data_IF_121824788698
#
_entry.id   IF_121824788698
#
_cell.length_a   1.000
_cell.length_b   1.000
_cell.length_c   1.000
_cell.angle_alpha   90.00
_cell.angle_beta   90.00
_cell.angle_gamma   90.00
#
_symmetry.space_group_name_H-M   'P 1'
#
loop_
_entity.id
_entity.type
_entity.pdbx_description
1 polymer ?
#
# COMPACT_ATOMS: atom_id res chain seq x y z
N UNK A 1 -0.82 -17.82 42.10
CA UNK A 1 -2.03 -18.29 41.95
C UNK A 1 -2.45 -17.65 40.88
N UNK A 2 -2.57 -18.09 39.61
CA UNK A 2 -2.48 -17.53 38.63
C UNK A 2 -4.19 -17.21 38.57
N UNK A 3 -4.67 -15.79 38.63
CA UNK A 3 -5.56 -15.19 38.42
C UNK A 3 -6.39 -15.07 37.21
N UNK A 4 -6.48 -16.28 36.41
CA UNK A 4 -7.55 -16.62 35.41
C UNK A 4 -9.35 -16.62 35.98
N UNK A 5 -9.62 -16.99 36.94
CA UNK A 5 -10.76 -16.85 37.53
C UNK A 5 -11.54 -15.26 37.45
N UNK A 6 -10.15 -14.38 37.20
CA UNK A 6 -11.17 -12.92 36.97
C UNK A 6 -11.25 -12.52 35.91
N UNK A 7 -10.64 -13.43 34.50
CA UNK A 7 -11.06 -13.51 32.74
C UNK A 7 -12.62 -14.00 32.78
N UNK A 8 -13.03 -13.18 32.49
CA UNK A 8 -14.77 -13.33 31.84
C UNK A 8 -15.10 -12.61 31.14
N UNK A 9 -16.50 -12.43 30.57
CA UNK A 9 -16.87 -12.29 29.59
C UNK A 9 -17.40 -10.16 29.82
N UNK A 10 -17.53 -10.22 31.20
CA UNK A 10 -17.62 -9.15 31.43
C UNK A 10 -16.60 -8.49 31.84
N UNK A 11 -14.96 -8.69 32.09
CA UNK A 11 -13.43 -7.64 31.72
C UNK A 11 -13.21 -7.84 30.80
N UNK A 12 -13.91 -8.96 29.43
CA UNK A 12 -13.43 -8.56 27.91
C UNK A 12 -14.36 -6.86 27.39
N UNK A 13 -15.57 -7.10 27.81
CA UNK A 13 -16.16 -5.95 27.93
C UNK A 13 -15.97 -4.75 28.17
N UNK A 14 -14.98 -4.61 29.35
CA UNK A 14 -14.97 -3.30 30.56
C UNK A 14 -13.53 -3.04 29.55
N UNK A 15 -12.51 -4.17 29.11
CA UNK A 15 -11.77 -3.58 28.19
C UNK A 15 -11.91 -3.22 26.88
N UNK A 16 -12.86 -3.45 26.04
CA UNK A 16 -13.26 -3.03 25.28
C UNK A 16 -13.74 -1.71 25.49
N UNK A 17 -14.87 -1.35 26.30
CA UNK A 17 -15.13 0.30 26.72
C UNK A 17 -13.75 0.97 27.10
N UNK A 18 -12.80 0.64 28.12
CA UNK A 18 -11.95 1.75 28.37
C UNK A 18 -11.01 1.83 26.98
N UNK A 19 -10.70 0.88 25.91
CA UNK A 19 -10.33 1.79 24.67
C UNK A 19 -11.35 2.59 23.65
N UNK A 20 -12.32 2.29 24.07
CA UNK A 20 -13.47 3.62 23.65
C UNK A 20 -12.94 5.24 23.45
N UNK A 21 -12.19 5.36 25.10
CA UNK A 21 -11.96 6.51 25.54
C UNK A 21 -10.75 7.06 24.51
N UNK A 22 -9.64 5.77 24.24
CA UNK A 22 -8.30 6.69 24.01
C UNK A 22 -8.63 6.31 22.48
N UNK A 23 -9.04 5.24 21.48
CA UNK A 23 -9.04 4.97 20.40
C UNK A 23 -10.36 4.82 19.25
N UNK A 24 -9.79 5.31 18.31
CA UNK A 24 -10.88 4.91 17.37
C UNK A 24 -11.81 3.39 16.96
N UNK A 25 -13.28 3.48 16.88
CA UNK A 25 -13.33 1.83 16.47
C UNK A 25 -12.40 1.31 15.68
N UNK A 26 -11.71 1.16 14.46
CA UNK A 26 -11.10 0.39 13.76
C UNK A 26 -9.58 -0.17 14.27
N UNK A 27 -9.19 0.97 15.31
CA UNK A 27 -8.10 0.75 16.32
C UNK A 27 -8.54 -0.22 17.34
N UNK A 28 -9.30 -0.45 17.93
CA UNK A 28 -10.32 -0.82 18.93
C UNK A 28 -9.99 -2.83 18.32
N UNK A 29 -10.54 -2.48 17.20
CA UNK A 29 -10.78 -4.21 16.48
C UNK A 29 -9.08 -4.67 16.61
N UNK A 30 -8.39 -3.69 15.90
CA UNK A 30 -6.94 -4.53 15.97
C UNK A 30 -6.06 -4.72 17.02
N UNK A 31 -6.70 -4.35 18.26
CA UNK A 31 -6.19 -4.64 19.49
C UNK A 31 -7.05 -5.48 20.37
N UNK A 32 -8.03 -5.88 19.77
CA UNK A 32 -9.00 -6.91 20.78
C UNK A 32 -8.50 -8.22 19.78
N UNK A 33 -8.24 -8.24 18.62
CA UNK A 33 -7.46 -9.45 18.11
C UNK A 33 -6.59 -10.37 18.70
N UNK A 34 -5.62 -10.30 19.37
CA UNK A 34 -4.98 -11.25 19.90
C UNK A 34 -5.37 -11.42 21.32
N UNK A 35 -6.31 -10.11 22.14
CA UNK A 35 -6.87 -10.77 22.91
C UNK A 35 -7.71 -11.66 23.23
N UNK A 36 -8.43 -11.67 21.86
CA UNK A 36 -9.42 -12.75 21.46
C UNK A 36 -9.01 -13.59 21.31
N UNK A 37 -7.85 -13.69 20.53
CA UNK A 37 -7.18 -15.21 19.97
C UNK A 37 -6.08 -16.08 21.52
N UNK A 38 -5.96 -14.92 22.51
CA UNK A 38 -5.03 -15.37 23.80
C UNK A 38 -6.09 -16.57 24.30
N UNK A 39 -7.44 -15.16 24.46
CA UNK A 39 -8.38 -15.89 25.48
C UNK A 39 -9.35 -17.41 24.89
N UNK A 40 -8.90 -17.34 23.28
CA UNK A 40 -9.32 -18.77 23.03
C UNK A 40 -8.19 -19.88 23.28
N UNK A 41 -7.32 -19.75 22.82
CA UNK A 41 -6.21 -20.66 23.73
C UNK A 41 -5.95 -20.88 25.19
N UNK A 42 -6.52 -20.01 25.75
CA UNK A 42 -6.71 -20.53 27.11
C UNK A 42 -8.31 -21.49 27.37
N UNK A 43 -8.79 -21.17 26.70
CA UNK A 43 -10.26 -21.89 26.80
C UNK A 43 -9.78 -23.49 25.93
N UNK A 44 -9.08 -23.78 24.51
CA UNK A 44 -8.38 -24.49 23.74
C UNK A 44 -7.77 -25.55 25.04
N UNK A 45 -7.03 -24.69 25.95
CA UNK A 45 -5.90 -25.75 26.79
C UNK A 45 -6.36 -25.68 28.39
N UNK A 46 -7.77 -26.11 28.26
CA UNK A 46 -8.60 -26.28 29.60
C UNK A 46 -8.03 -25.05 30.65
N UNK A 47 -7.45 -23.98 30.76
CA UNK A 47 -7.30 -22.76 31.77
C UNK A 47 -9.13 -22.27 31.71
N UNK A 48 -9.80 -22.43 30.71
CA UNK A 48 -11.21 -21.50 31.11
C UNK A 48 -12.20 -22.76 30.86
N UNK A 49 -13.17 -22.73 32.15
CA UNK A 49 -14.59 -23.94 31.18
C UNK A 49 -14.96 -23.44 30.15
N UNK A 50 -14.81 -21.82 29.28
CA UNK A 50 -15.89 -21.76 28.52
C UNK A 50 -15.36 -20.54 27.42
N UNK A 51 -15.26 -20.49 26.38
CA UNK A 51 -14.99 -19.40 25.44
C UNK A 51 -15.66 -18.57 25.80
N UNK A 52 -15.29 -17.42 26.75
CA UNK A 52 -15.36 -16.13 27.15
C UNK A 52 -15.76 -14.86 25.97
N UNK A 53 -14.97 -15.20 24.93
CA UNK A 53 -15.12 -14.45 23.81
C UNK A 53 -16.40 -14.71 22.46
N UNK A 54 -17.49 -15.40 23.02
CA UNK A 54 -18.56 -15.72 22.30
C UNK A 54 -19.42 -14.62 22.57
N UNK A 55 -19.96 -13.77 21.47
CA UNK A 55 -20.81 -12.63 21.93
C UNK A 55 -20.35 -11.57 22.23
N UNK A 56 -19.03 -11.29 22.33
CA UNK A 56 -18.42 -10.06 23.05
C UNK A 56 -18.24 -9.21 21.41
N UNK A 57 -19.30 -8.19 21.70
CA UNK A 57 -19.51 -7.00 20.24
C UNK A 57 -18.38 -6.28 20.31
N UNK A 58 -17.94 -6.11 19.46
CA UNK A 58 -17.22 -5.17 19.06
C UNK A 58 -17.75 -3.70 17.90
N UNK A 59 -17.26 -2.49 18.49
CA UNK A 59 -17.69 -0.82 17.72
C UNK A 59 -18.08 -1.71 16.19
N UNK A 60 -18.91 -0.84 15.44
CA UNK A 60 -18.76 -1.22 13.94
C UNK A 60 -17.45 0.02 13.53
N UNK A 61 -16.92 -0.21 12.78
CA UNK A 61 -15.79 0.47 11.76
C UNK A 61 -16.38 1.62 11.22
N UNK A 62 -15.93 2.53 11.50
CA UNK A 62 -16.39 4.30 11.30
C UNK A 62 -15.76 3.90 9.34
N UNK A 63 -17.08 3.35 8.84
CA UNK A 63 -16.92 4.04 7.00
C UNK A 63 -15.99 4.95 6.69
N UNK A 64 -14.92 5.57 6.84
CA UNK A 64 -14.44 6.82 6.22
C UNK A 64 -14.24 6.69 4.82
N UNK A 65 -14.74 7.46 4.39
CA UNK A 65 -14.35 7.29 2.70
C UNK A 65 -13.35 8.24 2.69
N UNK A 66 -12.54 7.23 1.75
CA UNK A 66 -10.74 7.65 1.39
C UNK A 66 -11.46 8.53 -0.02
N UNK A 67 -10.94 9.77 -0.02
CA UNK A 67 -11.23 10.83 -1.08
C UNK A 67 -9.85 10.10 -1.89
N UNK A 68 -9.95 9.71 -3.20
CA UNK A 68 -8.73 9.73 -4.02
C UNK A 68 -7.96 10.95 -4.37
N UNK A 69 -6.70 10.70 -4.78
CA UNK A 69 -5.92 12.02 -5.60
C UNK A 69 -6.26 12.45 -6.29
N UNK A 70 -6.87 14.33 -6.60
CA UNK A 70 -6.70 14.59 -7.78
C UNK A 70 -5.48 15.08 -8.73
N UNK A 71 -5.80 14.88 -10.08
CA UNK A 71 -5.01 15.48 -11.24
C UNK A 71 -4.39 16.47 -10.45
N UNK A 72 -4.68 17.73 -10.21
CA UNK A 72 -4.24 18.85 -9.47
C UNK A 72 -3.23 18.28 -8.66
N UNK A 73 -3.33 17.40 -7.47
CA UNK A 73 -2.57 17.15 -6.98
C UNK A 73 -1.69 16.73 -6.67
N UNK A 74 -1.15 15.24 -7.62
CA UNK A 74 -0.34 14.85 -8.16
C UNK A 74 0.35 15.03 -9.01
N UNK A 75 0.18 16.64 -9.84
CA UNK A 75 0.94 17.36 -10.08
C UNK A 75 1.74 17.98 -9.29
N UNK A 76 1.12 18.41 -8.23
CA UNK A 76 1.93 19.12 -7.23
C UNK A 76 2.75 18.67 -6.56
N UNK A 77 2.57 16.81 -5.77
CA UNK A 77 3.33 16.38 -5.71
C UNK A 77 4.70 15.32 -6.62
N UNK A 78 3.91 15.91 -8.34
CA UNK A 78 5.37 15.93 -8.73
C UNK A 78 6.79 16.73 -8.66
N UNK A 79 5.87 17.94 -8.76
CA UNK A 79 6.56 19.53 -8.56
C UNK A 79 7.29 19.31 -7.39
N UNK A 80 7.11 18.76 -6.23
CA UNK A 80 7.13 18.41 -4.78
C UNK A 80 8.63 17.68 -4.76
N UNK A 81 8.13 16.02 -5.65
CA UNK A 81 9.62 15.54 -5.80
C UNK A 81 10.82 16.07 -6.54
N UNK A 82 10.52 16.72 -7.90
CA UNK A 82 11.22 16.79 -9.01
C UNK A 82 11.82 18.33 -8.63
N UNK A 83 11.48 19.47 -8.01
CA UNK A 83 11.93 21.10 -7.67
C UNK A 83 12.48 20.54 -5.84
N UNK A 84 12.04 19.89 -5.63
CA UNK A 84 12.52 20.10 -3.88
C UNK A 84 13.56 19.47 -3.28
N UNK A 85 13.51 17.91 -4.28
CA UNK A 85 14.50 16.93 -4.11
C UNK A 85 16.21 17.26 -3.66
N UNK A 86 17.00 16.63 -2.71
CA UNK A 86 18.41 17.48 -2.45
C UNK A 86 18.89 16.56 -3.72
N UNK A 87 18.95 15.93 -4.60
CA UNK A 87 19.85 15.84 -5.95
C UNK A 87 18.61 15.01 -6.69
N UNK A 88 18.92 15.36 -8.16
CA UNK A 88 18.55 14.29 -9.21
C UNK A 88 18.08 12.89 -9.18
N UNK A 89 18.91 12.29 -8.58
CA UNK A 89 18.75 11.12 -8.45
C UNK A 89 17.92 10.38 -7.62
N UNK A 90 17.68 11.12 -6.02
CA UNK A 90 17.15 11.26 -5.30
C UNK A 90 15.83 11.81 -5.83
N UNK A 91 15.69 12.65 -6.33
CA UNK A 91 14.19 12.77 -7.47
C UNK A 91 13.51 11.79 -8.21
N UNK A 92 14.26 10.94 -8.72
CA UNK A 92 14.05 9.98 -10.00
C UNK A 92 13.58 8.88 -8.83
N UNK A 93 14.77 8.52 -8.11
CA UNK A 93 13.78 7.58 -7.24
C UNK A 93 12.61 7.58 -6.70
N UNK A 94 12.45 8.60 -5.78
CA UNK A 94 11.46 9.29 -5.13
C UNK A 94 9.70 8.91 -6.01
N UNK A 95 10.12 9.41 -7.60
CA UNK A 95 9.35 9.65 -8.89
C UNK A 95 8.87 8.28 -9.04
N UNK A 96 9.37 7.60 -9.61
CA UNK A 96 9.45 6.27 -9.54
C UNK A 96 8.53 5.00 -8.38
N UNK A 97 9.32 5.59 -7.38
CA UNK A 97 8.77 5.05 -5.99
C UNK A 97 7.13 5.25 -6.40
N UNK A 98 6.98 7.03 -6.17
CA UNK A 98 5.04 7.31 -5.88
C UNK A 98 4.49 6.90 -7.13
N UNK A 99 4.86 7.03 -8.08
CA UNK A 99 4.09 6.34 -9.82
C UNK A 99 4.28 4.60 -9.67
N UNK A 100 5.05 4.13 -9.04
CA UNK A 100 4.29 2.35 -9.35
C UNK A 100 3.39 2.18 -8.05
N UNK A 101 3.47 3.28 -7.22
CA UNK A 101 2.04 2.92 -6.73
C UNK A 101 1.04 3.68 -6.23
N UNK A 102 1.16 4.56 -7.63
CA UNK A 102 0.30 5.27 -8.07
C UNK A 102 -0.49 4.98 -9.27
N UNK A 103 0.08 4.68 -10.64
CA UNK A 103 0.19 4.29 -11.59
C UNK A 103 0.18 2.85 -11.72
N UNK A 104 0.76 1.99 -11.06
CA UNK A 104 0.57 0.52 -10.78
C UNK A 104 0.34 -0.21 -9.84
N UNK A 105 -0.57 0.58 -8.87
CA UNK A 105 -1.12 0.57 -7.65
C UNK A 105 -0.28 -0.81 -6.61
N UNK A 106 0.74 -0.75 -6.82
CA UNK A 106 1.83 -1.68 -5.99
C UNK A 106 2.03 -1.24 -4.30
N UNK A 107 2.09 -2.45 -3.72
CA UNK A 107 2.51 -2.34 -2.42
C UNK A 107 3.70 -1.81 -1.95
N UNK A 108 3.63 -1.14 -0.89
CA UNK A 108 5.29 -0.69 -0.38
C UNK A 108 5.97 -1.66 -0.28
N UNK A 109 6.06 -3.17 0.42
CA UNK A 109 6.76 -4.29 -0.19
C UNK A 109 7.17 -4.87 -1.13
N UNK A 110 6.28 -4.58 -2.38
CA UNK A 110 6.56 -4.76 -3.34
C UNK A 110 7.37 -3.97 -4.32
N UNK A 111 6.92 -3.12 -4.35
CA UNK A 111 8.09 -1.92 -4.67
C UNK A 111 9.62 -2.02 -3.69
N UNK A 112 9.24 -2.00 -2.85
CA UNK A 112 11.12 -2.08 -2.08
C UNK A 112 11.51 -3.85 -2.77
N UNK A 113 10.94 -5.06 -3.30
CA UNK A 113 11.42 -6.44 -3.54
C UNK A 113 11.59 -6.04 -4.93
N UNK A 114 11.14 -5.17 -5.46
CA UNK A 114 11.28 -5.00 -7.50
C UNK A 114 12.72 -5.41 -7.48
N UNK A 115 12.86 -6.31 -8.83
CA UNK A 115 14.04 -6.57 -8.96
C UNK A 115 13.98 -5.87 -10.75
N UNK A 116 15.27 -5.89 -10.85
CA UNK A 116 15.31 -5.10 -12.46
C UNK A 116 15.02 -5.93 -13.41
N UNK A 117 14.80 -7.48 -13.65
CA UNK A 117 14.93 -8.36 -14.56
C UNK A 117 13.00 -8.58 -14.59
N UNK A 118 12.65 -8.30 -13.24
CA UNK A 118 10.99 -8.15 -13.19
C UNK A 118 10.09 -6.81 -14.17
N UNK A 119 11.07 -5.97 -14.01
CA UNK A 119 10.02 -4.74 -14.83
C UNK A 119 10.62 -4.99 -16.81
N UNK A 120 9.88 -5.20 -17.26
CA UNK A 120 9.19 -5.38 -19.00
C UNK A 120 9.20 -3.76 -19.68
N UNK A 121 9.41 -4.23 -20.70
CA UNK A 121 8.67 -2.56 -21.11
C UNK A 121 7.59 -2.53 -21.20
N UNK A 122 6.41 -3.23 -21.20
CA UNK A 122 4.93 -3.02 -21.10
C UNK A 122 4.43 -3.41 -19.67
N UNK A 123 5.40 -3.93 -18.83
CA UNK A 123 4.64 -4.67 -17.59
C UNK A 123 5.23 -5.05 -16.57
N UNK A 124 5.13 -5.20 -15.47
CA UNK A 124 6.36 -5.92 -14.31
C UNK A 124 5.52 -7.38 -13.97
N UNK A 125 6.36 -8.21 -12.95
CA UNK A 125 5.97 -9.08 -12.55
C UNK A 125 6.06 -9.23 -11.30
N UNK A 126 5.07 -9.20 -10.49
CA UNK A 126 4.94 -8.82 -8.79
C UNK A 126 4.79 -10.16 -8.59
N UNK A 127 6.31 -10.60 -7.85
CA UNK A 127 6.19 -11.91 -6.96
C UNK A 127 5.36 -12.10 -5.71
N UNK A 128 4.94 -12.87 -5.39
CA UNK A 128 3.89 -12.58 -3.95
C UNK A 128 4.49 -14.01 -3.14
N UNK A 129 5.23 -13.59 -2.08
CA UNK A 129 5.66 -14.87 -1.02
C UNK A 129 4.96 -15.61 -0.64
N UNK A 130 3.32 -14.54 -0.45
CA UNK A 130 2.62 -15.17 0.57
C UNK A 130 1.76 -16.32 0.13
N UNK A 131 1.72 -16.68 -0.88
CA UNK A 131 0.28 -17.44 -1.56
C UNK A 131 1.03 -18.09 -3.00
N UNK A 132 2.17 -17.74 -3.02
CA UNK A 132 3.09 -18.50 -4.47
C UNK A 132 2.31 -18.12 -5.74
N UNK A 133 1.90 -17.45 -5.81
CA UNK A 133 1.20 -16.38 -7.08
C UNK A 133 1.49 -14.63 -7.28
N UNK A 134 2.37 -15.41 -8.77
CA UNK A 134 3.15 -14.15 -9.53
C UNK A 134 1.44 -13.42 -10.15
N UNK A 135 1.87 -12.07 -10.06
CA UNK A 135 1.00 -11.43 -10.87
C UNK A 135 1.69 -10.62 -11.75
N UNK A 136 1.06 -10.11 -12.97
CA UNK A 136 1.70 -8.88 -13.90
C UNK A 136 1.02 -7.92 -13.66
N UNK A 137 1.23 -6.89 -13.68
CA UNK A 137 0.76 -5.43 -13.68
C UNK A 137 1.38 -4.64 -14.83
N UNK A 138 0.34 -3.85 -15.56
CA UNK A 138 0.73 -3.09 -16.88
C UNK A 138 1.61 -1.87 -16.02
N UNK A 139 3.06 -1.44 -17.29
CA UNK A 139 3.75 -0.87 -16.99
C UNK A 139 3.44 0.94 -17.53
N UNK A 140 3.11 1.93 -17.63
CA UNK A 140 2.78 2.62 -18.22
C UNK A 140 4.48 2.99 -18.77
N UNK A 141 4.48 3.50 -20.22
CA UNK A 141 5.55 3.65 -21.06
C UNK A 141 6.68 4.36 -20.14
N UNK A 142 6.02 5.99 -19.96
CA UNK A 142 6.89 7.10 -19.19
C UNK A 142 7.63 6.45 -18.02
N UNK A 143 6.92 5.47 -17.46
CA UNK A 143 7.62 5.12 -15.78
C UNK A 143 7.88 4.09 -16.06
N UNK A 144 8.23 3.54 -17.09
CA UNK A 144 9.07 2.16 -18.02
C UNK A 144 10.57 3.36 -18.16
N UNK A 145 10.48 4.53 -18.64
CA UNK A 145 11.81 4.96 -19.05
C UNK A 145 12.37 5.76 -17.73
N UNK A 146 11.27 6.31 -17.46
CA UNK A 146 11.84 7.06 -15.91
C UNK A 146 12.51 6.17 -15.15
N UNK A 147 11.83 4.32 -14.58
CA UNK A 147 13.00 3.73 -14.22
C UNK A 147 13.96 3.07 -14.83
N UNK A 148 14.44 3.20 -16.15
CA UNK A 148 15.40 2.89 -16.67
C UNK A 148 16.45 4.20 -16.58
N UNK A 149 16.46 5.19 -16.58
CA UNK A 149 16.91 6.42 -16.41
C UNK A 149 17.40 6.35 -14.82
N UNK A 150 16.53 5.84 -14.01
CA UNK A 150 17.09 5.59 -12.67
C UNK A 150 17.91 5.18 -12.46
N UNK A 151 18.11 3.66 -12.60
CA UNK A 151 18.94 2.78 -12.45
C UNK A 151 20.30 2.92 -13.59
N UNK A 152 20.42 3.21 -14.67
CA UNK A 152 21.50 3.69 -15.82
C UNK A 152 22.25 5.04 -15.15
N UNK A 153 21.44 6.00 -14.65
CA UNK A 153 22.27 6.89 -14.05
C UNK A 153 23.02 6.50 -12.71
N UNK A 154 22.71 5.34 -11.82
CA UNK A 154 23.19 5.04 -10.87
C UNK A 154 24.52 4.22 -11.30
N UNK A 155 24.94 4.29 -12.83
CA UNK A 155 26.18 3.77 -12.87
C UNK A 155 27.71 4.79 -13.05
N UNK A 156 26.88 6.36 -12.81
CA UNK A 156 28.10 7.21 -12.77
C UNK A 156 28.65 6.87 -11.74
N UNK A 157 28.39 6.66 -10.14
CA UNK A 157 29.37 6.21 -9.26
C UNK A 157 29.99 4.88 -9.65
N UNK A 158 31.61 5.26 -9.67
CA UNK A 158 32.45 3.51 -9.88
C UNK A 158 31.96 2.59 -8.67
N UNK A 159 31.78 2.81 -8.04
CA UNK A 159 31.00 1.72 -6.57
C UNK A 159 29.88 1.31 -6.79
N UNK A 160 29.26 1.65 -7.78
CA UNK A 160 27.63 0.69 -7.95
C UNK A 160 27.85 -0.21 -8.46
N UNK A 161 28.94 -0.64 -9.63
CA UNK A 161 29.70 -1.52 -10.31
C UNK A 161 29.91 -3.00 -9.98
N UNK A 162 29.80 -2.59 -8.15
CA UNK A 162 30.28 -3.80 -7.52
C UNK A 162 29.49 -4.19 -7.17
N UNK A 163 28.48 -3.94 -6.66
CA UNK A 163 26.72 -4.34 -6.08
C UNK A 163 26.12 -5.20 -6.90
N UNK A 164 26.06 -6.24 -7.19
CA UNK A 164 25.41 -7.18 -8.01
C UNK A 164 23.84 -7.58 -7.12
N UNK A 165 23.44 -6.06 -6.42
CA UNK A 165 21.63 -6.01 -6.51
C UNK A 165 21.45 -6.12 -7.20
N UNK A 166 20.39 -7.50 -6.93
CA UNK A 166 19.35 -7.40 -8.41
C UNK A 166 17.63 -6.33 -8.13
N UNK A 167 17.45 -5.61 -6.33
CA UNK A 167 16.66 -5.02 -6.05
C UNK A 167 16.69 -3.35 -7.54
N UNK A 168 15.54 -2.70 -7.70
CA UNK A 168 15.66 -1.60 -8.75
C UNK A 168 16.03 -0.34 -7.54
N UNK A 169 15.65 -0.47 -6.37
CA UNK A 169 15.85 0.72 -5.85
C UNK A 169 17.00 0.37 -4.75
N UNK A 170 18.05 1.32 -4.59
CA UNK A 170 19.27 1.09 -4.02
C UNK A 170 19.24 2.45 -3.03
N UNK A 171 19.69 2.47 -1.45
CA UNK A 171 19.73 3.35 -0.72
C UNK A 171 21.16 3.95 -0.84
N UNK A 172 21.07 5.38 -1.25
CA UNK A 172 22.15 6.13 -1.56
C UNK A 172 23.80 6.36 -0.90
N UNK A 173 23.55 5.79 0.26
CA UNK A 173 24.77 6.15 1.41
C UNK A 173 25.29 4.60 1.19
N UNK A 174 24.84 3.65 1.52
CA UNK A 174 25.35 2.22 1.50
C UNK A 174 25.24 0.98 -0.06
N UNK A 175 24.47 1.76 -0.70
CA UNK A 175 24.14 1.06 -1.93
C UNK A 175 23.12 -0.20 -1.64
N UNK A 176 23.22 -0.45 -0.53
CA UNK A 176 21.87 -1.61 -0.19
C UNK A 176 20.22 -1.40 -0.50
N UNK A 177 20.01 -2.60 -0.77
CA UNK A 177 18.16 -2.42 -1.38
C UNK A 177 17.64 -1.56 -0.01
N UNK A 178 16.72 -0.36 -0.61
CA UNK A 178 15.99 0.51 0.26
C UNK A 178 14.96 -0.52 1.37
N UNK A 179 14.88 -0.14 2.27
CA UNK A 179 13.26 -0.53 3.43
C UNK A 179 12.29 -0.22 3.27
N UNK A 180 11.56 -0.78 4.01
CA UNK A 180 9.90 -0.09 4.04
C UNK A 180 10.11 1.12 5.17
N UNK A 181 11.35 1.30 5.44
CA UNK A 181 11.26 3.01 6.63
C UNK A 181 11.22 3.93 5.82
N UNK A 182 12.64 3.06 4.31
CA UNK A 182 12.55 4.31 3.86
C UNK A 182 11.72 4.81 2.99
N UNK A 183 10.37 4.07 2.36
CA UNK A 183 9.70 4.40 2.24
C UNK A 183 9.07 5.25 3.13
N UNK A 184 8.53 4.92 4.16
CA UNK A 184 7.51 5.46 4.97
C UNK A 184 8.34 6.87 5.30
N UNK A 185 9.97 7.10 5.45
CA UNK A 185 10.15 8.89 5.62
C UNK A 185 9.74 9.16 4.57
N UNK A 186 10.10 9.16 3.27
CA UNK A 186 9.82 9.12 1.95
C UNK A 186 8.63 9.96 1.54
N UNK A 187 7.08 9.41 2.28
CA UNK A 187 5.88 9.95 2.36
C UNK A 187 5.72 10.92 3.71
N UNK A 188 6.26 11.09 4.41
CA UNK A 188 6.84 11.62 5.37
C UNK A 188 6.83 13.12 4.82
N UNK A 189 8.48 13.59 4.38
CA UNK A 189 8.88 14.23 3.51
C UNK A 189 7.99 14.38 2.86
N UNK A 190 7.46 14.16 1.92
CA UNK A 190 6.41 14.05 0.97
C UNK A 190 5.36 15.27 0.70
N UNK A 191 5.09 14.30 2.23
CA UNK A 191 3.23 15.86 3.11
C UNK A 191 4.27 17.09 3.42
N UNK A 192 5.24 17.58 3.54
CA UNK A 192 5.68 18.29 4.02
C UNK A 192 6.11 19.13 2.96
N UNK A 193 6.71 18.85 1.66
CA UNK A 193 7.33 19.28 0.71
C UNK A 193 5.74 19.44 -0.46
N UNK A 194 5.09 18.08 -0.12
CA UNK A 194 3.89 19.22 -1.01
C UNK A 194 2.27 19.78 -0.70
N UNK A 195 2.62 19.83 0.78
CA UNK A 195 1.31 19.99 1.21
C UNK A 195 0.48 19.36 1.61
N UNK A 196 0.35 18.37 0.89
CA UNK A 196 -0.83 17.07 1.34
C UNK A 196 -0.53 16.30 2.13
N UNK A 197 -1.20 16.43 3.51
CA UNK A 197 -0.96 15.85 4.73
C UNK A 197 -1.42 14.56 4.52
N UNK A 198 -2.61 13.83 3.52
CA UNK A 198 -2.90 12.60 3.74
C UNK A 198 -2.19 11.69 2.91
N UNK A 199 -0.71 12.51 1.84
CA UNK A 199 -0.32 11.22 1.03
C UNK A 199 0.34 10.31 1.84
N UNK A 200 -0.21 8.82 1.33
CA UNK A 200 0.91 7.89 1.95
C UNK A 200 0.41 6.41 0.66
N UNK A 201 1.02 5.62 0.78
CA UNK A 201 1.46 4.44 -0.51
C UNK A 201 0.29 3.77 -0.36
N UNK A 202 -0.55 3.70 0.99
CA UNK A 202 -2.13 3.27 0.12
C UNK A 202 -3.41 3.95 -0.44
N UNK A 203 -2.77 5.26 -0.25
CA UNK A 203 -3.67 6.31 -1.18
C UNK A 203 -3.42 6.25 -2.38
N UNK A 204 -2.32 6.55 -2.26
CA UNK A 204 -2.10 6.09 -4.21
C UNK A 204 -2.35 4.65 -4.57
N UNK A 205 -2.17 3.56 -3.92
CA UNK A 205 -2.89 2.75 -4.55
C UNK A 205 -4.08 2.47 -4.69
N UNK A 206 -5.22 3.52 -3.74
CA UNK A 206 -6.66 3.67 -3.87
C UNK A 206 -6.74 4.48 -4.90
N UNK A 207 -6.20 5.39 -5.20
CA UNK A 207 -6.62 6.16 -6.10
C UNK A 207 -6.69 5.53 -7.43
N UNK A 208 -5.35 4.61 -7.90
CA UNK A 208 -5.04 3.61 -8.91
C UNK A 208 -6.56 2.74 -8.98
N UNK A 209 -7.27 2.39 -8.47
CA UNK A 209 -8.07 1.39 -7.90
C UNK A 209 -9.75 2.39 -8.28
N UNK A 210 -9.70 3.35 -7.79
CA UNK A 210 -11.01 4.62 -7.92
C UNK A 210 -11.02 4.81 -9.01
N UNK A 211 -9.58 5.16 -9.89
CA UNK A 211 -9.37 5.71 -11.28
C UNK A 211 -9.40 4.68 -12.30
N UNK A 212 -9.16 3.41 -11.82
CA UNK A 212 -9.24 2.50 -12.72
C UNK A 212 -10.51 2.38 -13.28
N UNK A 213 -11.71 2.23 -12.74
CA UNK A 213 -13.02 2.09 -12.01
C UNK A 213 -13.46 3.46 -13.43
N UNK A 214 -13.31 4.39 -12.86
CA UNK A 214 -13.62 5.95 -13.43
C UNK A 214 -13.78 5.99 -14.90
N UNK A 215 -12.57 5.35 -15.14
CA UNK A 215 -12.30 5.12 -16.65
C UNK A 215 -12.48 4.32 -17.52
N UNK A 216 -13.40 3.06 -16.96
CA UNK A 216 -14.46 1.96 -17.32
C UNK A 216 -13.54 0.82 -17.47
N UNK A 217 -12.45 0.47 -16.67
CA UNK A 217 -12.00 -0.70 -16.06
C UNK A 217 -12.73 -1.69 -15.34
N UNK A 218 -12.21 -3.03 -15.99
CA UNK A 218 -12.74 -4.18 -15.89
C UNK A 218 -12.61 -4.55 -14.52
N UNK A 219 -13.60 -4.89 -13.60
CA UNK A 219 -13.42 -5.65 -11.73
C UNK A 219 -12.56 -7.15 -11.95
N UNK A 220 -12.34 -7.77 -12.80
CA UNK A 220 -11.85 -8.94 -12.79
C UNK A 220 -10.11 -8.44 -12.93
N UNK A 221 -9.95 -7.62 -14.04
CA UNK A 221 -8.76 -7.32 -14.60
C UNK A 221 -8.37 -6.27 -12.97
N UNK A 222 -9.04 -5.38 -12.67
CA UNK A 222 -8.45 -5.09 -11.69
C UNK A 222 -8.09 -5.79 -10.19
N UNK A 223 -8.89 -6.73 -9.99
CA UNK A 223 -8.67 -7.73 -8.90
C UNK A 223 -7.18 -8.60 -9.51
N UNK A 224 -6.75 -8.58 -10.59
CA UNK A 224 -5.34 -9.69 -10.98
C UNK A 224 -4.40 -8.69 -10.70
N UNK A 225 -4.39 -7.17 -11.42
CA UNK A 225 -3.37 -6.47 -10.92
C UNK A 225 -3.47 -5.99 -9.45
N UNK A 226 -4.51 -5.96 -8.27
CA UNK A 226 -4.54 -5.58 -6.85
C UNK A 226 -4.04 -7.01 -6.37
N UNK A 227 -3.83 -8.13 -7.11
CA UNK A 227 -3.51 -9.07 -5.90
C UNK A 227 -4.19 -9.63 -5.44
N UNK A 228 -5.33 -10.50 -5.86
CA UNK A 228 -6.54 -10.69 -4.30
C UNK A 228 -7.37 -10.21 -3.49
N UNK A 229 -7.58 -8.85 -3.79
CA UNK A 229 -8.47 -7.93 -3.55
C UNK A 229 -9.90 -8.70 -4.03
N UNK A 230 -10.17 -8.32 -2.02
CA UNK A 230 -11.80 -8.95 -1.71
C UNK A 230 -12.99 -8.49 -2.73
N UNK A 231 -13.59 -9.11 -3.39
CA UNK A 231 -14.36 -8.24 -3.82
C UNK A 231 -15.48 -6.96 -3.17
N UNK A 232 -15.55 -7.06 -2.13
CA UNK A 232 -16.65 -6.44 -1.31
C UNK A 232 -15.61 -4.84 -1.24
N UNK A 233 -14.35 -5.14 -1.13
CA UNK A 233 -12.93 -4.03 -1.33
C UNK A 233 -13.26 -3.53 -2.53
N UNK A 234 -12.93 -3.86 -3.92
CA UNK A 234 -13.38 -3.41 -5.22
C UNK A 234 -14.90 -2.89 -5.26
N UNK A 235 -15.90 -3.73 -4.49
CA UNK A 235 -17.05 -2.33 -4.59
C UNK A 235 -17.03 -1.10 -4.08
N UNK A 236 -16.02 -0.92 -3.04
CA UNK A 236 -16.30 0.23 -2.79
C UNK A 236 -15.26 1.23 -3.46
N UNK A 237 -14.44 0.56 -4.37
CA UNK A 237 -13.83 1.78 -5.54
C UNK A 237 -14.60 2.03 -6.27
N UNK A 238 -15.24 1.01 -6.72
CA UNK A 238 -16.53 1.48 -7.82
C UNK A 238 -17.38 2.34 -7.30
N UNK A 239 -17.68 2.28 -6.68
CA UNK A 239 -18.74 3.26 -5.92
C UNK A 239 -17.81 4.66 -5.23
N UNK A 240 -16.73 4.73 -5.12
CA UNK A 240 -15.91 5.97 -5.05
C UNK A 240 -15.47 6.44 -6.42
N UNK A 241 -15.44 5.78 -7.41
CA UNK A 241 -15.25 6.18 -8.69
C UNK A 241 -16.75 6.72 -9.38
N UNK A 242 -18.20 6.75 -8.71
CA UNK A 242 -19.29 7.64 -9.20
C UNK A 242 -18.81 8.61 -8.30
N UNK A 243 -18.86 8.87 -7.20
CA UNK A 243 -18.59 9.86 -6.55
C UNK A 243 -17.71 11.10 -6.72
N UNK A 244 -16.27 10.81 -7.10
CA UNK A 244 -15.10 11.25 -7.60
C UNK A 244 -15.07 11.46 -9.06
N UNK A 245 -15.69 12.21 -9.47
CA UNK A 245 -15.52 12.85 -11.11
C UNK A 245 -13.88 13.01 -11.40
N UNK A 246 -13.39 13.61 -10.43
CA UNK A 246 -11.78 14.33 -11.02
C UNK A 246 -10.73 13.52 -10.26
N UNK A 247 -11.25 12.68 -10.37
CA UNK A 247 -9.75 11.71 -9.73
C UNK A 247 -8.89 11.62 -10.78
N UNK A 248 -7.27 11.17 -10.22
CA UNK A 248 -6.25 11.16 -11.49
C UNK A 248 -6.96 10.42 -12.25
N UNK A 249 -6.55 10.23 -13.89
CA UNK A 249 -6.62 9.66 -14.92
C UNK A 249 -5.19 8.82 -15.16
N UNK A 250 -5.47 7.73 -15.33
CA UNK A 250 -4.24 6.61 -15.70
C UNK A 250 -3.86 6.80 -16.86
N UNK A 251 -3.21 6.35 -17.45
CA UNK A 251 -1.99 5.82 -18.51
C UNK A 251 -3.13 5.50 -19.21
N UNK A 252 -3.48 5.10 -20.69
CA UNK A 252 -4.26 4.44 -21.98
C UNK A 252 -4.05 3.35 -22.29
N UNK A 253 -2.60 2.89 -21.16
CA UNK A 253 -2.71 1.21 -21.74
C UNK A 253 -3.19 0.72 -20.72
N UNK A 254 -3.97 0.71 -19.35
CA UNK A 254 -5.06 0.37 -19.22
C UNK A 254 -6.04 -0.29 -19.45
N UNK A 255 -6.73 0.40 -20.89
CA UNK A 255 -7.87 1.06 -21.18
C UNK A 255 -8.09 0.17 -22.38
N UNK A 256 -6.59 0.12 -23.21
CA UNK A 256 -6.38 -0.74 -24.52
C UNK A 256 -7.22 -2.18 -24.51
N UNK A 257 -7.80 -2.38 -25.78
CA UNK A 257 -8.65 -3.86 -26.22
C UNK A 257 -6.94 -3.96 -26.41
N UNK A 258 -6.55 -5.44 -26.04
CA UNK A 258 -5.68 -6.48 -27.14
C UNK A 258 -6.31 -5.58 -28.58
N UNK A 259 -5.20 -5.45 -29.11
CA UNK A 259 -5.19 -5.87 -31.09
C UNK A 259 -5.67 -6.86 -30.99
N UNK A 260 -7.17 -7.23 -32.16
CA UNK A 260 -7.34 -8.28 -32.33
C UNK A 260 -6.97 -8.95 -33.98
#
# INVERSE_FOLDING_TARGET
SDDFEQLNKQTLRSYILSLRFTMKNTSIATNYRPVKAFCKWLYQEDYLDKDITIGVKLPKKDAAIVEPLTDQEVHQIDDAIINKSVNKHIALRNYCIFHLALDCGLRRKEIVQLRKMDIKHDRLIIHNAKNNKDRIVLLPRFLYFSLRNYYNESHYSHDYVKNSSTCVFLDMYDNEPITLNTIKCFYQDLKSLSGIERIHGHLCRHTFATSYFQYGGDMEKLRLFMGHADYEILKNYLHLSLIYPDVYKLDDIFFKKPDT
#
